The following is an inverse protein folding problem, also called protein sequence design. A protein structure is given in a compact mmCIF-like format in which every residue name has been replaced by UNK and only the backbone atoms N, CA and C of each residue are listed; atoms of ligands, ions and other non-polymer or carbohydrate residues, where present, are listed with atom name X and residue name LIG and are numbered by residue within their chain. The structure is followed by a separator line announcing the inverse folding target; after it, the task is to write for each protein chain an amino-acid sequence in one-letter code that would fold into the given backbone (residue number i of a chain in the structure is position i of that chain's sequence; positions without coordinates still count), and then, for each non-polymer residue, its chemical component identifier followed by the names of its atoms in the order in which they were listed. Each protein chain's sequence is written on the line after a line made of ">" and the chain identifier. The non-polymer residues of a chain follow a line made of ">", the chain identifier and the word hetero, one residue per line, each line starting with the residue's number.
data_IF_660346183086
#
_entry.id   IF_660346183086
#
_cell.length_a   1.000
_cell.length_b   1.000
_cell.length_c   1.000
_cell.angle_alpha   90.00
_cell.angle_beta   90.00
_cell.angle_gamma   90.00
#
_symmetry.space_group_name_H-M   'P 1'
#
loop_
_entity.id
_entity.type
_entity.pdbx_description
1 polymer ?
#
# COMPACT_ATOMS: atom_id res chain seq x y z
N UNK A 1 -6.86 42.49 -15.66
CA UNK A 1 -6.50 42.16 -17.37
C UNK A 1 -6.77 40.63 -17.27
N UNK A 2 -7.86 40.16 -17.60
CA UNK A 2 -8.28 39.01 -18.00
C UNK A 2 -8.16 38.74 -19.47
N UNK A 3 -7.74 37.43 -19.52
CA UNK A 3 -8.49 36.28 -20.87
C UNK A 3 -7.78 34.82 -21.21
N UNK A 4 -8.61 34.15 -20.44
CA UNK A 4 -8.82 32.98 -21.24
C UNK A 4 -8.54 33.03 -22.97
N UNK A 5 -7.43 32.17 -23.43
CA UNK A 5 -7.74 31.73 -24.60
C UNK A 5 -8.17 29.97 -25.03
N UNK A 6 -9.46 30.14 -25.10
CA UNK A 6 -10.05 28.35 -25.64
C UNK A 6 -10.11 28.74 -27.08
N UNK A 7 -9.54 27.40 -27.14
CA UNK A 7 -9.28 27.27 -29.15
C UNK A 7 -10.10 26.24 -29.41
N UNK A 8 -11.65 26.34 -29.68
CA UNK A 8 -12.26 25.15 -30.41
C UNK A 8 -12.12 25.66 -32.10
N UNK A 9 -12.00 24.14 -32.49
CA UNK A 9 -12.29 24.13 -34.04
C UNK A 9 -11.89 24.72 -34.85
N UNK A 10 -11.34 23.86 -36.13
CA UNK A 10 -10.99 24.33 -37.47
C UNK A 10 -11.93 23.31 -38.02
N UNK A 11 -12.66 23.31 -38.68
CA UNK A 11 -13.72 22.66 -40.32
C UNK A 11 -13.36 23.21 -41.42
N UNK A 12 -12.57 22.27 -42.33
CA UNK A 12 -12.35 22.87 -43.39
C UNK A 12 -13.22 22.12 -43.87
N UNK A 13 -14.47 23.23 -45.04
CA UNK A 13 -15.02 22.92 -46.32
C UNK A 13 -13.56 22.70 -47.47
N UNK A 14 -13.94 22.16 -48.20
CA UNK A 14 -14.65 22.27 -49.28
C UNK A 14 -14.85 20.84 -50.26
N UNK A 15 -15.84 20.12 -51.02
CA UNK A 15 -17.19 20.56 -51.24
C UNK A 15 -17.99 19.49 -52.26
N UNK A 16 -18.87 19.07 -51.92
CA UNK A 16 -19.98 18.01 -53.01
C UNK A 16 -21.33 17.93 -52.36
N UNK A 17 -22.21 18.65 -53.64
CA UNK A 17 -23.56 18.65 -53.70
C UNK A 17 -24.43 17.63 -52.76
N UNK A 18 -25.63 18.51 -52.09
CA UNK A 18 -26.78 18.26 -52.37
C UNK A 18 -27.67 17.25 -52.05
N UNK A 19 -28.96 17.77 -51.28
CA UNK A 19 -30.33 17.18 -51.26
C UNK A 19 -30.54 17.23 -49.77
N UNK A 20 -31.61 18.44 -49.26
CA UNK A 20 -32.57 18.06 -48.51
C UNK A 20 -32.97 17.62 -46.91
N UNK A 21 -33.22 18.32 -46.49
CA UNK A 21 -34.58 18.30 -45.49
C UNK A 21 -35.07 17.22 -44.58
N UNK A 22 -34.35 16.53 -43.99
CA UNK A 22 -35.74 15.93 -43.04
C UNK A 22 -34.98 16.20 -41.17
N UNK A 23 -36.19 16.82 -40.72
CA UNK A 23 -35.99 17.15 -39.21
C UNK A 23 -36.33 15.67 -39.06
N UNK A 24 -35.81 14.71 -38.13
CA UNK A 24 -35.92 13.40 -37.64
C UNK A 24 -35.39 14.06 -36.15
N UNK A 25 -35.98 14.31 -34.93
CA UNK A 25 -35.69 14.53 -33.64
C UNK A 25 -35.47 13.40 -33.12
N UNK A 26 -34.01 12.82 -33.22
CA UNK A 26 -33.07 11.48 -32.41
C UNK A 26 -33.62 11.85 -30.80
N UNK A 27 -34.32 10.89 -30.43
CA UNK A 27 -34.05 10.84 -28.96
C UNK A 27 -32.76 10.14 -28.76
N UNK A 28 -32.10 10.72 -27.66
CA UNK A 28 -30.87 10.48 -26.93
C UNK A 28 -30.99 8.94 -26.80
N UNK A 29 -30.83 7.88 -27.41
CA UNK A 29 -29.74 6.53 -26.84
C UNK A 29 -29.08 6.73 -25.47
N UNK A 30 -29.46 7.00 -24.32
CA UNK A 30 -28.06 6.75 -23.50
C UNK A 30 -28.05 5.59 -23.37
N UNK A 31 -27.14 4.95 -23.72
CA UNK A 31 -26.17 4.00 -23.49
C UNK A 31 -25.53 4.02 -22.35
N UNK A 32 -26.54 3.83 -21.23
CA UNK A 32 -25.82 3.49 -20.06
C UNK A 32 -24.54 2.55 -19.90
N UNK A 33 -23.34 3.29 -19.77
CA UNK A 33 -21.97 2.75 -19.53
C UNK A 33 -22.05 1.91 -18.42
N UNK A 34 -22.84 0.22 -18.48
CA UNK A 34 -22.46 -0.49 -17.48
C UNK A 34 -21.21 -0.28 -16.84
N UNK A 35 -20.86 0.18 -15.81
CA UNK A 35 -20.08 0.51 -15.09
C UNK A 35 -19.78 -0.61 -14.32
N UNK A 36 -19.02 -1.96 -14.87
CA UNK A 36 -18.56 -3.35 -14.60
C UNK A 36 -17.68 -2.85 -12.95
N UNK A 37 -18.58 -2.61 -11.78
CA UNK A 37 -17.75 -2.75 -10.54
C UNK A 37 -17.23 -4.09 -10.72
N UNK A 38 -15.70 -3.67 -10.54
CA UNK A 38 -14.61 -5.19 -10.32
C UNK A 38 -15.16 -5.70 -8.79
N UNK A 39 -15.70 -6.75 -9.07
CA UNK A 39 -15.79 -7.53 -7.81
C UNK A 39 -14.51 -7.25 -7.21
N UNK A 40 -14.49 -6.87 -5.52
CA UNK A 40 -13.56 -6.58 -4.44
C UNK A 40 -12.46 -7.83 -4.97
N UNK A 41 -11.01 -7.66 -4.60
CA UNK A 41 -10.61 -8.63 -5.31
C UNK A 41 -10.13 -9.12 -3.64
N UNK A 42 -10.72 -9.91 -3.16
CA UNK A 42 -10.18 -10.72 -2.13
C UNK A 42 -9.55 -12.04 -2.58
N UNK A 43 -8.40 -11.58 -1.01
CA UNK A 43 -7.21 -12.71 -1.68
C UNK A 43 -7.56 -14.14 -0.58
N UNK A 44 -7.40 -15.40 -1.41
CA UNK A 44 -7.52 -16.36 -0.40
C UNK A 44 -6.62 -16.34 0.81
N UNK A 45 -7.00 -17.31 1.85
CA UNK A 45 -5.85 -17.63 2.74
C UNK A 45 -4.52 -17.64 2.62
N UNK A 46 -4.87 -18.51 1.52
CA UNK A 46 -2.98 -19.27 1.05
C UNK A 46 -2.72 -18.05 0.63
N UNK A 47 -3.14 -16.95 -0.31
CA UNK A 47 -3.02 -15.75 -0.97
C UNK A 47 -2.03 -15.19 0.19
N UNK A 48 -3.02 -14.82 1.52
CA UNK A 48 -2.55 -13.94 2.84
C UNK A 48 -1.33 -15.03 3.01
N UNK A 49 -1.36 -15.68 3.18
CA UNK A 49 0.05 -16.44 4.15
C UNK A 49 1.17 -16.27 2.81
N UNK A 50 1.12 -16.68 1.40
CA UNK A 50 2.19 -16.03 0.42
C UNK A 50 2.39 -14.63 0.44
N UNK A 51 1.73 -13.72 0.91
CA UNK A 51 1.77 -12.15 1.00
C UNK A 51 2.44 -11.87 2.34
N UNK A 52 2.10 -12.72 3.57
CA UNK A 52 2.74 -12.88 4.88
C UNK A 52 4.05 -12.91 4.74
N UNK A 53 4.35 -14.14 3.89
CA UNK A 53 5.75 -14.70 3.64
C UNK A 53 6.32 -13.41 2.92
N UNK A 54 6.03 -13.11 1.99
CA UNK A 54 6.62 -12.37 1.19
C UNK A 54 7.49 -10.82 1.83
N UNK A 55 6.30 -10.51 2.69
CA UNK A 55 6.64 -9.66 3.77
C UNK A 55 7.43 -9.60 4.52
N UNK A 56 7.62 -11.24 5.10
CA UNK A 56 8.79 -10.94 6.23
C UNK A 56 9.85 -11.21 5.56
N UNK A 57 10.34 -12.05 4.42
CA UNK A 57 11.31 -12.24 3.57
C UNK A 57 11.48 -11.04 2.86
N UNK A 58 11.22 -9.81 3.19
CA UNK A 58 11.43 -8.71 2.11
C UNK A 58 12.97 -8.11 3.12
N UNK A 59 13.68 -7.89 2.86
CA UNK A 59 14.99 -6.56 3.20
C UNK A 59 15.26 -5.55 3.39
N UNK A 60 15.21 -5.02 4.43
CA UNK A 60 14.96 -3.46 4.81
C UNK A 60 16.52 -3.15 5.18
N UNK A 61 16.70 -2.05 4.69
CA UNK A 61 17.64 -1.15 4.44
C UNK A 61 17.37 -0.31 5.03
N UNK A 62 17.83 0.13 6.74
CA UNK A 62 18.01 1.62 7.35
C UNK A 62 18.14 3.22 6.76
N UNK A 63 19.13 2.94 6.13
CA UNK A 63 20.00 3.81 5.72
C UNK A 63 21.20 3.46 4.34
N UNK A 64 21.87 4.20 3.84
CA UNK A 64 22.74 3.99 3.11
C UNK A 64 24.14 3.24 3.68
N UNK A 65 23.68 3.19 4.62
CA UNK A 65 25.25 2.86 5.57
C UNK A 65 24.45 1.86 6.55
N UNK A 66 23.35 1.99 6.98
CA UNK A 66 22.65 1.03 8.01
C UNK A 66 22.29 -0.34 7.60
N UNK A 67 22.36 -1.25 9.16
CA UNK A 67 22.10 -2.52 9.03
C UNK A 67 21.02 -2.80 7.96
N UNK A 68 21.02 -4.12 6.87
CA UNK A 68 20.57 -4.98 6.27
C UNK A 68 19.72 -5.87 6.75
N UNK A 69 18.53 -6.18 6.78
CA UNK A 69 18.13 -7.72 7.31
C UNK A 69 16.55 -7.56 6.97
N UNK A 70 16.37 -8.71 7.04
CA UNK A 70 14.70 -9.07 6.77
C UNK A 70 13.35 -8.42 7.58
N UNK A 71 12.04 -8.30 7.07
CA UNK A 71 11.14 -7.86 8.23
C UNK A 71 11.43 -8.76 9.36
N UNK A 72 11.49 -10.49 9.20
CA UNK A 72 11.78 -10.88 10.64
C UNK A 72 12.75 -10.87 10.97
N UNK A 73 13.98 -10.86 10.48
CA UNK A 73 14.81 -10.58 11.47
C UNK A 73 14.94 -8.97 12.02
N UNK A 74 14.08 -8.08 12.04
CA UNK A 74 13.97 -6.79 12.54
C UNK A 74 12.70 -7.26 13.82
N UNK A 75 12.21 -7.80 13.29
CA UNK A 75 11.18 -8.55 14.28
C UNK A 75 11.20 -9.00 15.24
N UNK A 76 12.71 -10.34 14.76
CA UNK A 76 13.00 -10.73 16.03
C UNK A 76 13.95 -10.32 17.13
N UNK A 77 14.99 -9.29 16.02
CA UNK A 77 15.52 -8.35 17.18
C UNK A 77 15.24 -7.54 17.78
N UNK A 78 13.76 -6.79 17.93
CA UNK A 78 12.90 -6.30 18.70
C UNK A 78 12.43 -7.14 19.52
N UNK A 79 12.15 -8.14 19.21
CA UNK A 79 11.42 -8.73 20.23
C UNK A 79 12.51 -9.20 21.39
N UNK A 80 13.85 -9.82 21.30
CA UNK A 80 14.68 -9.62 22.23
C UNK A 80 15.37 -8.78 22.87
N UNK A 81 15.30 -7.36 22.14
CA UNK A 81 15.10 -5.78 23.07
C UNK A 81 14.58 -5.91 23.97
N UNK A 82 13.14 -6.52 23.90
CA UNK A 82 12.24 -6.41 24.68
C UNK A 82 12.09 -7.23 25.66
N UNK A 83 12.48 -8.98 25.37
CA UNK A 83 12.69 -9.88 26.54
C UNK A 83 13.88 -8.96 27.56
N UNK A 84 15.18 -9.15 26.99
CA UNK A 84 15.96 -8.68 27.65
C UNK A 84 16.26 -7.57 28.70
N UNK A 85 15.45 -6.79 28.54
CA UNK A 85 15.43 -5.63 28.89
C UNK A 85 16.99 -4.79 28.63
N UNK A 86 17.93 -5.18 27.88
CA UNK A 86 19.22 -4.96 27.62
C UNK A 86 18.83 -4.02 26.80
N UNK A 87 18.66 -2.42 27.61
CA UNK A 87 18.47 -1.07 26.84
C UNK A 87 19.91 -1.12 26.71
N UNK A 88 20.65 -1.16 25.74
CA UNK A 88 21.58 -0.62 25.12
C UNK A 88 22.12 0.31 25.96
N UNK A 89 22.95 0.70 26.77
CA UNK A 89 23.30 2.14 27.68
C UNK A 89 24.65 2.32 27.31
N UNK A 90 24.69 2.08 26.19
CA UNK A 90 26.13 2.65 25.20
C UNK A 90 25.47 2.96 23.70
N UNK A 91 24.07 4.15 23.21
CA UNK A 91 24.68 5.04 22.41
C UNK A 91 24.19 4.34 21.00
N UNK A 92 23.29 2.96 20.96
CA UNK A 92 22.49 2.49 20.13
C UNK A 92 21.07 3.07 20.03
N UNK A 93 20.22 3.31 19.56
CA UNK A 93 18.65 3.63 19.31
C UNK A 93 18.45 1.93 19.72
N UNK A 94 17.43 1.64 20.88
CA UNK A 94 17.08 0.36 20.97
C UNK A 94 16.61 -0.27 20.12
N UNK A 95 16.43 -1.05 19.22
CA UNK A 95 16.48 -1.94 18.17
C UNK A 95 14.98 -1.98 18.19
N UNK A 96 14.26 -1.98 18.68
CA UNK A 96 12.50 -1.76 18.72
C UNK A 96 12.23 -0.34 18.21
N UNK A 97 12.77 0.90 18.83
CA UNK A 97 12.83 1.99 17.99
C UNK A 97 12.97 2.33 16.65
N UNK A 98 14.30 1.58 16.83
CA UNK A 98 14.68 1.29 14.79
C UNK A 98 13.91 0.95 14.19
N UNK A 99 13.45 -0.50 14.67
CA UNK A 99 12.15 -1.36 14.00
C UNK A 99 10.70 -0.01 13.41
N UNK A 100 10.63 -0.03 14.32
CA UNK A 100 9.59 1.51 14.42
C UNK A 100 9.33 1.92 13.66
N UNK A 101 10.30 3.26 13.12
CA UNK A 101 10.68 3.76 12.37
C UNK A 101 10.57 3.35 10.91
N UNK A 102 11.42 1.67 10.47
CA UNK A 102 11.66 1.47 9.57
C UNK A 102 10.19 0.93 8.93
N UNK A 103 9.33 0.22 9.32
CA UNK A 103 8.22 -0.43 9.17
C UNK A 103 6.88 0.93 9.27
N UNK A 104 7.31 2.02 9.83
CA UNK A 104 6.21 2.75 9.86
C UNK A 104 6.37 3.53 8.27
N UNK A 105 7.43 3.34 7.67
CA UNK A 105 8.00 4.20 6.46
C UNK A 105 7.24 2.97 5.19
N UNK A 106 7.21 1.42 5.77
CA UNK A 106 6.84 0.36 4.99
C UNK A 106 5.26 0.35 5.08
N UNK A 107 4.00 0.98 5.96
CA UNK A 107 3.32 0.95 6.42
C UNK A 107 2.95 -0.32 7.25
N UNK A 108 3.79 -0.76 8.28
CA UNK A 108 3.45 -1.51 8.89
C UNK A 108 3.60 -1.45 10.57
N UNK A 109 2.73 -1.14 11.34
CA UNK A 109 2.95 -0.64 12.65
C UNK A 109 3.76 -1.76 13.37
N UNK A 110 4.47 -1.56 14.14
CA UNK A 110 5.37 -2.47 15.40
C UNK A 110 4.89 -2.26 16.50
N UNK A 111 3.98 -3.08 17.66
CA UNK A 111 3.30 -2.59 18.44
C UNK A 111 3.87 -3.73 19.37
N UNK A 112 3.64 -3.66 20.76
CA UNK A 112 5.03 -4.55 22.02
C UNK A 112 3.11 -5.04 23.33
N UNK A 113 3.44 -5.84 23.51
CA UNK A 113 2.85 -6.20 24.72
C UNK A 113 2.78 -7.55 25.35
N UNK A 114 2.40 -7.26 26.48
CA UNK A 114 2.02 -8.57 27.58
C UNK A 114 2.27 -8.40 29.24
N UNK A 115 3.54 -7.67 29.39
CA UNK A 115 3.99 -7.17 30.09
C UNK A 115 2.84 -6.72 31.83
N UNK A 116 1.83 -5.52 31.06
CA UNK A 116 1.32 -5.44 32.12
C UNK A 116 0.38 -6.39 32.51
N UNK A 117 0.10 -7.27 31.54
CA UNK A 117 -0.98 -8.69 32.22
C UNK A 117 -0.60 -9.78 32.81
N UNK A 118 0.89 -9.29 33.15
CA UNK A 118 1.50 -10.61 33.55
C UNK A 118 2.04 -11.73 32.47
N UNK A 119 1.83 -11.41 31.34
CA UNK A 119 2.22 -12.77 30.46
C UNK A 119 3.79 -11.95 29.31
N UNK A 120 4.36 -13.05 29.06
CA UNK A 120 5.78 -13.03 27.86
C UNK A 120 5.36 -11.38 27.62
N UNK A 121 6.21 -10.50 27.51
CA UNK A 121 6.38 -9.64 26.21
C UNK A 121 6.84 -10.31 24.90
N UNK A 122 5.57 -9.35 23.61
CA UNK A 122 6.07 -10.13 22.68
C UNK A 122 5.56 -8.41 21.87
N UNK A 123 6.35 -8.92 20.52
CA UNK A 123 6.15 -7.85 19.85
C UNK A 123 5.44 -8.03 18.27
N UNK A 124 4.40 -7.52 17.91
CA UNK A 124 3.27 -7.90 16.80
C UNK A 124 3.62 -6.62 15.94
N UNK A 125 3.50 -7.21 14.76
CA UNK A 125 3.96 -6.30 12.95
C UNK A 125 2.67 -6.92 12.58
N UNK A 126 1.74 -5.57 12.55
CA UNK A 126 0.64 -5.21 11.90
C UNK A 126 0.45 -4.56 10.12
N UNK A 127 0.12 -4.63 9.17
CA UNK A 127 -0.31 -3.98 8.02
C UNK A 127 -1.22 -2.83 8.16
N UNK A 128 -0.82 -1.51 8.03
CA UNK A 128 -1.84 -0.71 7.97
C UNK A 128 -1.86 0.51 7.04
N UNK A 129 -0.68 0.35 6.12
CA UNK A 129 -0.78 1.24 4.95
C UNK A 129 -0.33 0.08 4.20
N UNK A 130 -1.10 -0.59 3.11
CA UNK A 130 -0.67 -1.66 2.34
C UNK A 130 -0.38 -0.63 1.24
N UNK A 131 -0.61 0.57 0.87
CA UNK A 131 -0.27 1.34 -0.39
C UNK A 131 0.96 1.33 0.29
N UNK A 132 1.78 1.90 1.04
CA UNK A 132 3.52 2.18 1.57
C UNK A 132 4.22 0.66 1.16
N UNK A 133 3.27 -0.49 1.59
CA UNK A 133 4.15 -1.38 1.46
C UNK A 133 4.18 -2.04 -0.01
N UNK A 134 3.31 -1.82 -1.19
CA UNK A 134 3.30 -1.83 -2.45
C UNK A 134 4.35 -1.47 -2.92
N UNK A 135 4.60 -0.17 -2.51
CA UNK A 135 6.05 0.62 -3.01
C UNK A 135 6.94 -0.39 -3.00
N UNK A 136 7.39 -0.89 -1.44
CA UNK A 136 8.32 -1.64 -1.32
C UNK A 136 8.38 -3.11 -2.13
N UNK A 137 6.85 -4.10 -2.16
CA UNK A 137 6.77 -4.49 -2.44
C UNK A 137 5.85 -4.85 -3.85
N UNK A 138 6.06 -4.60 -5.06
CA UNK A 138 5.33 -4.19 -6.08
C UNK A 138 4.32 -5.47 -6.45
N UNK A 139 4.55 -7.01 -6.20
CA UNK A 139 4.11 -7.57 -6.19
C UNK A 139 2.89 -7.95 -5.53
N UNK A 140 2.92 -7.34 -4.23
CA UNK A 140 1.76 -7.32 -3.31
C UNK A 140 0.43 -6.34 -4.09
N UNK A 141 0.69 -5.40 -4.97
CA UNK A 141 -0.27 -4.71 -5.51
C UNK A 141 -1.69 -5.21 -6.20
N UNK A 142 -1.70 -7.19 -6.54
CA UNK A 142 -3.03 -7.40 -6.78
C UNK A 142 -3.51 -7.25 -5.31
N UNK A 143 -4.57 -7.55 -4.96
CA UNK A 143 -5.18 -7.39 -3.44
C UNK A 143 -4.87 -7.03 -2.12
N UNK A 144 -3.80 -5.32 -2.38
CA UNK A 144 -2.98 -4.85 -1.83
C UNK A 144 -4.63 -4.36 -0.62
N UNK A 145 -5.65 -4.05 -0.63
CA UNK A 145 -6.29 -3.65 -0.01
C UNK A 145 -6.91 -4.58 0.95
N UNK A 146 -7.01 -5.78 1.12
CA UNK A 146 -7.29 -6.88 1.67
C UNK A 146 -6.20 -7.47 2.77
N UNK A 147 -4.80 -6.90 2.53
CA UNK A 147 -3.99 -6.97 3.59
C UNK A 147 -3.92 -6.22 4.33
N UNK A 148 -4.78 -4.77 4.19
CA UNK A 148 -4.69 -4.29 5.85
C UNK A 148 -5.82 -4.97 6.64
N UNK A 149 -4.49 -4.61 8.10
CA UNK A 149 -4.70 -5.23 9.39
C UNK A 149 -4.11 -7.04 9.09
N UNK A 150 -3.27 -7.17 8.08
CA UNK A 150 -2.73 -8.38 7.98
C UNK A 150 -2.09 -8.67 8.96
N UNK A 151 -1.92 -9.88 10.38
CA UNK A 151 -0.82 -9.78 11.39
C UNK A 151 0.16 -10.32 10.69
N UNK A 152 1.36 -9.91 10.76
CA UNK A 152 3.12 -10.10 10.61
C UNK A 152 3.72 -11.16 11.43
N UNK A 153 2.92 -12.24 12.12
CA UNK A 153 3.85 -13.10 12.92
C UNK A 153 4.01 -14.90 12.42
#
# INVERSE_FOLDING_TARGET
>A
MLRLVGGTAFKGADGAESTKTEVVEAMPTTKKKSVKVATPVTLSPAQKDAARKLILDCVVRQSDSGPEMSVQGWIDAANRDIETGESVTSGSPAFFVLASIIFDRMGIVLSSGGKEFGMQSHVYATVVEPKKLVRYIPQLKKGAADLLGLPLY
#
